data_IF_531520009042
#
_entry.id   IF_531520009042
#
_cell.length_a   1.000
_cell.length_b   1.000
_cell.length_c   1.000
_cell.angle_alpha   90.00
_cell.angle_beta   90.00
_cell.angle_gamma   90.00
#
_symmetry.space_group_name_H-M   'P 1'
#
loop_
_entity.id
_entity.type
_entity.pdbx_description
1 polymer ?
#
# COMPACT_ATOMS: atom_id res chain seq x y z
N UNK A 1 28.36 -38.54 2.51
CA UNK A 1 26.75 -38.03 1.64
C UNK A 1 25.73 -38.04 2.26
N UNK A 2 25.20 -36.82 3.14
CA UNK A 2 24.05 -36.45 3.61
C UNK A 2 23.57 -34.72 3.44
N UNK A 3 23.15 -34.83 2.26
CA UNK A 3 22.62 -33.47 1.56
C UNK A 3 21.60 -32.71 2.64
N UNK A 4 21.57 -32.21 4.23
CA UNK A 4 20.77 -31.19 4.56
C UNK A 4 20.45 -30.10 3.71
N UNK A 5 19.82 -29.94 2.52
CA UNK A 5 19.30 -29.11 2.04
C UNK A 5 17.72 -28.95 2.40
N UNK A 6 17.97 -27.74 3.61
CA UNK A 6 16.79 -27.30 3.80
C UNK A 6 16.51 -25.83 2.95
N UNK A 7 15.41 -25.76 2.62
CA UNK A 7 14.88 -25.38 1.70
C UNK A 7 15.36 -23.68 2.27
N UNK A 8 16.28 -22.99 1.64
CA UNK A 8 16.44 -21.55 1.96
C UNK A 8 15.20 -20.41 2.03
N UNK A 9 14.64 -20.64 3.24
CA UNK A 9 13.69 -19.39 3.88
C UNK A 9 13.95 -18.37 2.99
N UNK A 10 13.45 -17.94 2.07
CA UNK A 10 13.18 -16.83 1.37
C UNK A 10 12.59 -15.43 2.71
N UNK A 11 13.92 -14.55 2.95
CA UNK A 11 13.41 -13.66 3.98
C UNK A 11 11.84 -13.06 3.93
N UNK A 12 10.88 -13.67 4.70
CA UNK A 12 9.69 -12.85 4.45
C UNK A 12 9.17 -11.61 4.06
N UNK A 13 8.86 -11.29 2.87
CA UNK A 13 8.74 -10.01 1.90
C UNK A 13 7.65 -9.44 3.13
N UNK A 14 8.19 -8.59 3.84
CA UNK A 14 7.18 -7.33 4.08
C UNK A 14 6.40 -6.68 3.11
N UNK A 15 5.03 -7.53 3.38
CA UNK A 15 3.97 -6.91 2.41
C UNK A 15 2.66 -5.74 3.64
N UNK A 16 2.60 -5.03 2.78
CA UNK A 16 1.63 -3.75 3.76
C UNK A 16 0.47 -3.84 2.81
N UNK A 17 -0.80 -4.10 4.27
CA UNK A 17 -2.26 -4.34 3.50
C UNK A 17 -2.49 -2.60 2.99
N UNK A 18 -3.55 -2.21 2.51
CA UNK A 18 -3.91 -1.07 1.64
C UNK A 18 -3.99 -0.08 2.99
N UNK A 19 -4.43 0.00 3.94
CA UNK A 19 -4.09 1.12 5.26
C UNK A 19 -3.09 1.20 5.86
N UNK A 20 -2.15 0.27 5.89
CA UNK A 20 -0.81 0.13 6.69
C UNK A 20 0.15 0.87 4.91
N UNK A 21 -0.24 0.68 3.72
CA UNK A 21 0.48 1.65 2.98
C UNK A 21 -0.07 3.27 3.14
N UNK A 22 -1.20 3.47 3.12
CA UNK A 22 -1.73 4.62 2.98
C UNK A 22 -1.30 5.62 4.38
N UNK A 23 -0.66 4.63 5.50
CA UNK A 23 -0.01 5.09 6.64
C UNK A 23 1.49 5.88 6.26
N UNK A 24 2.24 4.93 5.98
CA UNK A 24 3.21 5.00 5.28
C UNK A 24 3.61 6.10 4.23
N UNK A 25 2.75 5.58 3.08
CA UNK A 25 2.88 7.32 2.26
C UNK A 25 2.45 8.31 3.08
N UNK A 26 1.77 8.41 3.83
CA UNK A 26 1.15 9.68 4.67
C UNK A 26 2.74 10.11 5.32
N UNK A 27 3.32 9.60 5.82
CA UNK A 27 3.98 9.89 7.48
C UNK A 27 5.47 10.39 6.02
N UNK A 28 6.22 9.14 5.23
CA UNK A 28 6.87 9.60 3.93
C UNK A 28 6.65 10.61 3.17
N UNK A 29 5.39 11.14 2.83
CA UNK A 29 5.09 12.69 2.68
C UNK A 29 5.38 13.52 3.30
N UNK A 30 4.96 13.31 4.64
CA UNK A 30 5.21 14.96 5.77
C UNK A 30 6.39 14.77 5.83
N UNK A 31 7.09 13.94 6.16
CA UNK A 31 8.52 14.25 6.47
C UNK A 31 9.17 15.19 5.79
N UNK A 32 8.94 14.80 4.41
CA UNK A 32 9.35 15.61 3.01
C UNK A 32 8.59 17.15 2.71
N UNK A 33 7.13 16.84 3.14
CA UNK A 33 6.55 18.36 2.78
C UNK A 33 6.21 18.93 3.99
N UNK A 34 6.43 18.47 4.79
CA UNK A 34 5.81 19.91 6.64
C UNK A 34 7.30 19.20 7.59
N UNK A 35 8.37 19.46 6.93
CA UNK A 35 9.11 18.60 8.22
C UNK A 35 8.89 18.89 9.74
N UNK A 36 8.45 20.54 9.59
CA UNK A 36 8.27 21.43 10.95
C UNK A 36 6.63 20.94 11.95
N UNK A 37 6.03 19.70 11.10
CA UNK A 37 4.89 18.97 11.63
C UNK A 37 5.22 17.77 12.10
N UNK A 38 6.48 17.39 11.38
CA UNK A 38 6.42 15.71 11.72
C UNK A 38 7.93 15.79 12.77
N UNK A 39 7.81 14.60 13.34
CA UNK A 39 6.88 13.41 13.79
C UNK A 39 5.13 13.99 14.17
N UNK A 40 4.90 13.10 13.12
CA UNK A 40 3.13 12.89 13.13
C UNK A 40 2.37 12.44 14.53
N UNK A 41 1.82 12.75 15.06
CA UNK A 41 1.13 12.37 16.09
C UNK A 41 -0.44 11.58 15.28
N UNK A 42 -1.04 10.70 15.97
CA UNK A 42 -2.18 9.66 15.21
C UNK A 42 -3.09 10.16 15.16
N UNK A 43 -3.65 11.54 15.36
CA UNK A 43 -4.25 12.63 14.39
C UNK A 43 -4.20 13.20 13.59
N UNK A 44 -3.01 13.52 13.14
CA UNK A 44 -2.03 13.99 12.44
C UNK A 44 -2.08 12.99 11.03
N UNK A 45 -2.10 11.75 11.22
CA UNK A 45 -1.93 10.89 10.61
C UNK A 45 -3.40 10.44 10.14
N UNK A 46 -4.30 10.63 10.40
CA UNK A 46 -5.75 10.12 10.02
C UNK A 46 -6.00 11.45 9.22
N UNK A 47 -5.69 12.56 9.59
CA UNK A 47 -6.16 13.98 8.43
C UNK A 47 -5.22 13.59 7.24
N UNK A 48 -3.82 13.17 7.54
CA UNK A 48 -3.13 13.25 6.08
C UNK A 48 -4.15 11.46 5.04
N UNK A 49 -4.41 10.77 5.97
CA UNK A 49 -4.67 9.57 5.37
C UNK A 49 -6.19 9.71 4.25
N UNK A 50 -7.02 10.92 5.27
CA UNK A 50 -8.37 10.79 4.54
C UNK A 50 -8.34 12.14 3.32
N UNK A 51 -6.83 12.65 3.41
CA UNK A 51 -6.79 14.09 2.85
C UNK A 51 -7.66 13.64 1.01
N UNK A 52 -8.38 14.46 0.82
CA UNK A 52 -9.23 14.93 -0.34
C UNK A 52 -8.17 15.10 -1.83
N UNK A 53 -7.13 15.08 -1.55
CA UNK A 53 -6.27 15.58 -2.92
C UNK A 53 -4.97 14.70 -2.50
N UNK A 54 -4.43 14.11 -3.45
CA UNK A 54 -2.71 13.23 -3.56
C UNK A 54 -3.70 12.28 -2.55
N UNK A 55 -4.43 11.43 -3.03
CA UNK A 55 -5.32 10.14 -2.25
C UNK A 55 -5.97 9.21 -3.64
N UNK A 56 -5.43 8.00 -4.00
CA UNK A 56 -6.12 7.72 -4.80
C UNK A 56 -6.12 6.02 -4.34
N UNK A 57 -7.13 5.73 -3.69
CA UNK A 57 -8.32 5.98 -3.50
C UNK A 57 -8.55 6.98 -2.86
N UNK A 58 -9.45 8.11 -2.69
CA UNK A 58 -9.89 8.81 -1.20
C UNK A 58 -10.67 7.39 0.16
N UNK A 59 -9.85 7.89 1.58
CA UNK A 59 -10.33 6.84 2.36
C UNK A 59 -11.03 8.00 3.00
N UNK A 60 -12.10 7.10 4.25
CA UNK A 60 -12.35 7.57 5.32
C UNK A 60 -12.11 6.75 6.44
N UNK A 61 -11.13 7.10 6.67
CA UNK A 61 -10.10 5.73 7.86
C UNK A 61 -10.78 6.25 8.95
N UNK A 62 -11.20 5.68 9.89
CA UNK A 62 -11.69 5.87 11.44
C UNK A 62 -10.30 6.20 12.51
N UNK A 63 -9.95 6.56 13.39
CA UNK A 63 -9.19 6.61 14.45
C UNK A 63 -8.68 5.35 14.94
N UNK A 64 -9.48 4.45 15.30
CA UNK A 64 -9.45 2.92 15.95
C UNK A 64 -8.49 2.39 14.91
N UNK A 65 -8.99 2.50 13.62
CA UNK A 65 -8.09 1.78 12.68
C UNK A 65 -6.79 1.92 12.27
N UNK A 66 -6.90 3.25 12.25
CA UNK A 66 -4.96 3.70 12.56
C UNK A 66 -4.38 3.83 13.54
N UNK A 67 -5.05 3.36 14.72
CA UNK A 67 -4.30 3.26 15.91
C UNK A 67 -3.65 1.54 15.78
N UNK A 68 -4.64 1.00 15.28
CA UNK A 68 -4.55 -1.06 15.16
C UNK A 68 -3.54 -0.83 14.21
N UNK A 69 -3.20 -0.19 12.67
CA UNK A 69 -2.68 -0.36 12.21
C UNK A 69 -0.87 -0.07 12.31
N UNK A 70 -1.13 1.12 13.19
CA UNK A 70 0.55 1.84 13.70
C UNK A 70 1.35 0.92 15.05
N UNK A 71 0.47 0.14 15.60
CA UNK A 71 0.36 -0.28 16.43
C UNK A 71 1.43 -1.75 15.58
N UNK A 72 0.64 -2.18 14.24
CA UNK A 72 1.39 -3.41 13.61
C UNK A 72 2.33 -3.27 12.85
N UNK A 73 2.53 -1.81 12.69
CA UNK A 73 3.80 -1.21 11.74
C UNK A 73 4.57 -1.20 12.51
N UNK A 74 4.29 -0.52 14.21
CA UNK A 74 5.41 -0.31 15.21
C UNK A 74 6.01 -1.78 15.49
N UNK A 75 5.07 -2.71 15.45
CA UNK A 75 5.65 -4.27 16.00
C UNK A 75 6.72 -4.68 14.88
N UNK A 76 6.03 -4.61 13.32
CA UNK A 76 7.34 -4.79 12.50
C UNK A 76 8.31 -3.51 12.66
N UNK A 77 8.87 -2.47 13.12
CA UNK A 77 9.62 -1.29 13.01
C UNK A 77 9.64 -0.99 11.67
N UNK A 78 8.41 -0.83 11.27
CA UNK A 78 7.94 0.30 9.77
C UNK A 78 7.79 1.30 10.48
N UNK A 79 7.35 2.07 11.36
CA UNK A 79 6.88 3.13 12.02
C UNK A 79 8.01 2.65 13.45
N UNK A 80 8.58 4.02 14.29
CA UNK A 80 8.61 4.20 15.16
C UNK A 80 8.21 5.43 16.33
N UNK A 81 7.86 4.95 17.45
CA UNK A 81 7.67 6.37 18.37
C UNK A 81 8.87 7.48 18.73
N UNK A 82 8.44 8.27 18.42
CA UNK A 82 9.63 9.57 18.45
C UNK A 82 9.90 9.85 20.40
N UNK A 83 11.30 9.45 21.10
CA UNK A 83 11.46 9.55 22.31
C UNK A 83 11.08 10.43 23.22
N UNK A 84 10.94 11.77 22.17
CA UNK A 84 11.07 13.39 23.00
C UNK A 84 9.50 13.76 23.41
N UNK A 85 8.13 13.07 22.99
CA UNK A 85 6.89 13.68 22.86
C UNK A 85 5.91 13.11 24.45
N UNK A 86 6.31 14.30 25.13
CA UNK A 86 5.76 14.21 26.26
C UNK A 86 4.27 14.16 26.46
N UNK A 87 3.62 14.56 25.06
CA UNK A 87 2.39 14.85 25.85
C UNK A 87 1.13 14.17 24.72
N UNK A 88 1.47 13.40 23.56
CA UNK A 88 0.89 12.55 22.87
C UNK A 88 1.74 11.63 21.97
N UNK A 89 1.26 10.78 21.41
CA UNK A 89 2.53 9.72 20.79
C UNK A 89 2.64 10.57 19.48
N UNK A 90 4.02 10.27 18.87
CA UNK A 90 4.34 11.06 17.69
C UNK A 90 4.66 10.12 17.17
N UNK A 91 4.93 9.48 15.49
CA UNK A 91 5.43 8.43 14.87
C UNK A 91 6.12 8.85 14.05
N UNK A 92 7.57 8.16 13.58
CA UNK A 92 8.24 8.23 12.40
C UNK A 92 8.28 6.94 11.66
N UNK A 93 8.66 7.23 10.17
CA UNK A 93 9.00 6.16 9.54
C UNK A 93 9.82 5.72 9.60
N UNK A 94 10.00 4.20 9.05
CA UNK A 94 11.69 3.70 8.91
C UNK A 94 11.75 3.26 7.76
N UNK A 95 11.17 3.60 6.65
CA UNK A 95 10.76 3.21 5.26
C UNK A 95 12.35 2.80 4.52
N UNK A 96 13.66 3.77 4.57
CA UNK A 96 14.62 3.39 4.23
C UNK A 96 15.52 2.50 5.14
N UNK A 97 15.06 2.24 5.81
CA UNK A 97 15.62 1.11 6.89
C UNK A 97 15.17 -0.18 6.34
N UNK A 98 13.83 -0.34 6.24
CA UNK A 98 13.68 -1.46 5.19
C UNK A 98 13.91 -1.80 3.90
N UNK A 99 13.38 -0.99 3.51
CA UNK A 99 13.20 -1.16 1.88
C UNK A 99 15.29 -0.56 1.52
N UNK A 100 15.68 0.28 1.97
CA UNK A 100 17.35 0.53 1.30
C UNK A 100 17.01 1.46 0.18
N UNK A 101 16.22 2.52 0.24
CA UNK A 101 16.26 3.42 -0.42
C UNK A 101 16.59 4.94 -0.52
N UNK A 102 16.79 5.12 -1.72
CA UNK A 102 17.17 6.43 -1.75
C UNK A 102 16.32 7.41 -1.62
N UNK A 103 16.61 9.17 -1.58
CA UNK A 103 15.61 10.37 -1.40
C UNK A 103 14.32 9.90 -2.98
N UNK A 104 15.35 10.01 -3.81
CA UNK A 104 14.75 9.67 -5.43
C UNK A 104 13.52 8.48 -5.04
N UNK A 105 14.30 7.24 -5.52
CA UNK A 105 13.41 5.95 -5.19
C UNK A 105 12.48 5.93 -3.69
N UNK A 106 12.20 6.88 -2.72
CA UNK A 106 11.15 6.79 -1.77
C UNK A 106 10.35 7.50 -2.32
N UNK A 107 10.67 9.00 -2.99
CA UNK A 107 9.73 9.92 -3.53
C UNK A 107 8.65 8.79 -4.59
N UNK A 108 9.25 8.27 -5.38
CA UNK A 108 8.45 7.63 -6.35
C UNK A 108 7.55 6.31 -5.68
N UNK A 109 8.18 5.89 -4.76
CA UNK A 109 7.04 4.92 -4.11
C UNK A 109 6.18 5.28 -3.57
N UNK A 110 6.91 6.50 -2.55
CA UNK A 110 5.56 6.91 -2.04
C UNK A 110 4.27 7.96 -2.33
N UNK A 111 4.87 8.25 -3.91
CA UNK A 111 3.83 8.55 -4.86
C UNK A 111 2.86 7.30 -5.04
N UNK A 112 3.04 6.26 -5.26
CA UNK A 112 2.67 5.14 -6.03
C UNK A 112 1.86 4.41 -5.04
N UNK A 113 2.33 4.62 -3.86
CA UNK A 113 1.48 4.00 -1.96
C UNK A 113 0.49 4.75 -2.07
N UNK A 114 0.47 6.39 -2.44
CA UNK A 114 -0.74 7.15 -2.43
C UNK A 114 -2.17 7.28 -3.24
N UNK A 115 -1.66 6.87 -4.67
CA UNK A 115 -1.87 7.06 -6.18
C UNK A 115 -2.39 5.54 -6.99
N UNK A 116 -1.37 4.89 -6.18
CA UNK A 116 -1.51 3.50 -7.42
C UNK A 116 -0.30 3.79 -8.46
N UNK A 117 -1.49 3.43 -9.98
CA UNK A 117 0.01 2.77 -10.74
C UNK A 117 -0.06 4.63 -11.16
N UNK A 118 1.25 5.12 -11.94
CA UNK A 118 1.59 6.01 -12.65
C UNK A 118 2.40 6.26 -13.60
N UNK A 119 2.29 7.12 -14.40
CA UNK A 119 2.79 7.22 -15.64
C UNK A 119 4.47 7.89 -15.25
N UNK A 120 5.09 7.92 -15.77
CA UNK A 120 6.32 8.81 -15.63
C UNK A 120 6.59 10.34 -15.77
N UNK A 121 5.46 10.92 -16.97
CA UNK A 121 5.03 12.20 -16.24
C UNK A 121 4.00 12.73 -15.38
N UNK A 122 3.74 11.66 -15.23
CA UNK A 122 2.64 11.68 -13.45
C UNK A 122 3.92 11.92 -12.41
N UNK A 123 4.80 11.21 -12.41
CA UNK A 123 5.49 10.73 -11.49
C UNK A 123 6.60 11.91 -10.87
N UNK A 124 7.31 12.41 -12.11
CA UNK A 124 7.99 13.55 -12.32
C UNK A 124 7.33 14.74 -12.00
N UNK A 125 5.91 14.63 -12.30
CA UNK A 125 4.91 16.16 -12.11
C UNK A 125 4.33 16.41 -9.81
N UNK A 126 4.45 14.81 -9.65
CA UNK A 126 3.83 14.84 -8.23
C UNK A 126 5.33 14.16 -6.99
N UNK A 127 6.58 13.95 -7.73
CA UNK A 127 6.98 14.11 -6.75
C UNK A 127 8.61 14.86 -6.32
N UNK A 128 7.90 16.19 -7.04
CA UNK A 128 8.67 17.60 -6.99
C UNK A 128 8.82 18.05 -5.46
N UNK A 129 7.51 18.10 -5.13
CA UNK A 129 7.76 17.74 -3.56
C UNK A 129 8.49 17.31 -2.29
N UNK A 130 8.73 16.24 -2.89
CA UNK A 130 9.30 15.04 -2.12
C UNK A 130 11.13 14.97 -2.60
N UNK A 131 10.87 14.92 -3.37
CA UNK A 131 12.74 15.01 -4.41
C UNK A 131 12.74 15.97 -5.14
N UNK A 132 13.74 16.09 -5.64
CA UNK A 132 14.02 17.07 -7.18
C UNK A 132 14.98 15.86 -7.77
N UNK A 133 14.05 16.42 -8.66
CA UNK A 133 14.57 15.18 -10.40
C UNK A 133 14.57 16.21 -10.99
N UNK A 134 15.98 16.49 -12.18
CA UNK A 134 16.18 17.33 -13.23
C UNK A 134 15.19 17.10 -14.25
N UNK A 135 14.67 16.07 -14.44
CA UNK A 135 14.28 15.61 -15.89
C UNK A 135 13.39 14.54 -15.61
N UNK A 136 12.46 14.34 -16.51
CA UNK A 136 11.87 12.92 -16.44
C UNK A 136 12.61 11.70 -17.12
N UNK A 137 13.97 12.04 -17.02
CA UNK A 137 14.36 10.83 -17.49
C UNK A 137 15.60 10.21 -16.30
N UNK A 138 15.71 11.38 -15.33
CA UNK A 138 16.10 11.23 -13.96
C UNK A 138 15.15 10.52 -13.21
N UNK A 139 13.56 10.53 -13.83
CA UNK A 139 12.42 10.02 -13.05
C UNK A 139 12.61 8.36 -13.58
N UNK A 140 12.96 8.12 -15.01
CA UNK A 140 12.73 6.90 -15.63
C UNK A 140 14.09 6.31 -14.96
N UNK A 141 15.24 6.51 -14.91
CA UNK A 141 16.36 5.53 -14.35
C UNK A 141 15.72 5.31 -13.01
N UNK A 142 15.28 5.97 -12.07
CA UNK A 142 14.99 5.53 -11.11
C UNK A 142 14.37 4.89 -10.52
N UNK A 143 12.73 4.64 -11.88
CA UNK A 143 11.81 3.71 -11.71
C UNK A 143 12.79 2.35 -12.20
N UNK A 144 13.24 2.23 -13.22
CA UNK A 144 14.03 1.59 -14.17
C UNK A 144 15.10 0.72 -12.85
N UNK A 145 15.46 1.59 -12.40
CA UNK A 145 16.58 1.05 -11.10
C UNK A 145 15.87 0.08 -9.85
N UNK A 146 14.57 0.89 -9.68
CA UNK A 146 13.71 -0.33 -8.98
C UNK A 146 13.03 -1.39 -9.41
N UNK A 147 12.73 -1.87 -10.94
CA UNK A 147 12.42 -2.34 -11.47
C UNK A 147 13.35 -3.53 -11.32
N UNK A 148 14.65 -2.78 -11.73
CA UNK A 148 16.00 -4.48 -12.22
C UNK A 148 16.18 -4.77 -10.45
N UNK A 149 15.61 -4.10 -9.46
CA UNK A 149 16.49 -4.50 -8.57
C UNK A 149 15.90 -5.95 -7.86
N UNK A 150 16.67 -6.88 -6.92
CA UNK A 150 16.74 -7.56 -6.44
C UNK A 150 16.59 -7.58 -4.64
N UNK A 151 15.16 -7.91 -4.38
CA UNK A 151 13.85 -7.84 -4.59
C UNK A 151 13.29 -6.18 -5.51
N UNK A 152 12.41 -6.38 -6.67
CA UNK A 152 11.76 -5.59 -6.95
C UNK A 152 11.17 -4.86 -5.75
N UNK A 153 11.18 -3.82 -6.42
CA UNK A 153 9.96 -3.03 -5.29
C UNK A 153 8.96 -2.09 -6.81
N UNK A 154 9.41 -2.34 -7.62
CA UNK A 154 8.14 -1.47 -8.88
C UNK A 154 7.83 -2.17 -10.11
N UNK A 155 6.60 -3.05 -10.60
CA UNK A 155 6.43 -3.37 -11.89
C UNK A 155 6.04 -2.37 -12.78
N UNK A 156 6.43 -2.60 -14.40
CA UNK A 156 5.72 -1.97 -15.03
C UNK A 156 4.57 -2.90 -15.34
N UNK A 157 3.35 -2.00 -15.97
CA UNK A 157 2.13 -1.94 -15.85
C UNK A 157 2.05 -1.65 -17.32
N UNK A 158 2.00 -2.68 -18.86
CA UNK A 158 1.62 -2.04 -19.92
C UNK A 158 0.62 -1.21 -20.48
N UNK A 159 0.58 -0.49 -21.15
CA UNK A 159 -0.48 0.11 -21.54
C UNK A 159 -1.65 -0.87 -21.54
N UNK A 160 -2.77 -0.35 -21.62
CA UNK A 160 -3.71 -0.94 -22.28
C UNK A 160 -4.34 -0.19 -23.46
N UNK A 161 -5.48 -1.27 -24.23
CA UNK A 161 -5.55 -0.42 -25.10
C UNK A 161 -6.13 0.82 -25.66
N UNK A 162 -5.95 2.11 -25.82
CA UNK A 162 -6.16 3.32 -26.14
C UNK A 162 -5.65 3.97 -25.18
N UNK A 163 -4.19 3.25 -24.47
CA UNK A 163 -3.58 4.44 -23.73
C UNK A 163 -2.12 4.60 -24.40
N UNK A 164 -1.56 5.87 -23.92
CA UNK A 164 -0.20 6.47 -24.53
C UNK A 164 0.82 6.05 -24.09
N UNK A 165 0.80 5.67 -22.83
CA UNK A 165 2.03 5.27 -22.10
C UNK A 165 1.76 4.40 -20.73
N UNK A 166 3.16 3.49 -20.97
CA UNK A 166 3.42 2.31 -19.46
C UNK A 166 3.00 3.10 -18.24
N UNK A 167 2.66 2.31 -17.33
CA UNK A 167 2.14 3.08 -15.86
C UNK A 167 3.62 1.66 -15.03
N UNK A 168 3.46 2.45 -14.09
CA UNK A 168 4.19 1.62 -12.79
C UNK A 168 3.57 1.67 -11.78
N UNK A 169 3.86 0.46 -11.15
CA UNK A 169 3.07 0.44 -9.60
C UNK A 169 4.24 -0.35 -8.64
N UNK A 170 4.20 -0.13 -7.31
CA UNK A 170 5.08 -0.37 -6.23
C UNK A 170 4.35 -2.18 -6.05
N UNK A 171 5.65 -2.56 -5.42
CA UNK A 171 5.23 -4.29 -5.11
C UNK A 171 5.44 -4.14 -3.16
N UNK A 172 5.15 -3.17 -2.60
CA UNK A 172 5.75 -3.38 -1.22
C UNK A 172 4.32 -3.63 -0.34
N UNK A 173 3.30 -3.96 -1.38
CA UNK A 173 1.55 -4.52 -0.98
C UNK A 173 1.73 -6.00 -1.23
N UNK A 174 2.36 -6.66 -1.88
CA UNK A 174 2.85 -7.77 -2.34
C UNK A 174 2.73 -8.07 -3.51
N UNK A 175 2.24 -9.27 -4.26
CA UNK A 175 2.09 -9.69 -5.74
C UNK A 175 1.26 -8.51 -6.45
N UNK A 176 1.29 -7.68 -7.66
CA UNK A 176 0.49 -7.07 -8.38
C UNK A 176 -0.01 -8.04 -9.65
N UNK A 177 -1.03 -8.08 -9.73
CA UNK A 177 -1.66 -8.89 -11.24
C UNK A 177 -1.77 -7.66 -12.13
N UNK A 178 -0.63 -7.79 -12.98
CA UNK A 178 -0.29 -6.58 -14.15
C UNK A 178 -1.71 -6.81 -15.10
N UNK A 179 -2.31 -8.12 -15.27
CA UNK A 179 -3.33 -7.73 -16.56
C UNK A 179 -4.45 -7.28 -16.02
N UNK A 180 -4.69 -7.45 -14.80
CA UNK A 180 -5.86 -6.62 -14.14
C UNK A 180 -6.00 -5.54 -13.92
N UNK A 181 -4.33 -4.64 -13.19
CA UNK A 181 -4.31 -3.28 -13.51
C UNK A 181 -4.76 -2.57 -14.73
N UNK A 182 -3.36 -3.09 -16.04
CA UNK A 182 -3.67 -3.24 -17.54
C UNK A 182 -5.42 -2.47 -17.69
N UNK A 183 -6.52 -3.64 -17.17
CA UNK A 183 -7.46 -4.06 -17.94
C UNK A 183 -8.48 -3.00 -17.26
N UNK A 184 -8.20 -2.51 -16.02
CA UNK A 184 -8.67 -1.73 -14.85
C UNK A 184 -8.66 -0.20 -15.28
N UNK A 185 -6.99 0.40 -15.62
CA UNK A 185 -6.98 1.19 -16.14
C UNK A 185 -7.17 1.70 -17.73
N UNK A 186 -7.98 1.02 -18.40
CA UNK A 186 -8.51 1.41 -19.73
C UNK A 186 -9.80 2.58 -19.38
N UNK A 187 -9.42 3.99 -20.31
CA UNK A 187 -10.88 4.57 -20.09
C UNK A 187 -12.67 3.81 -20.46
N UNK A 188 -12.84 3.45 -19.22
CA UNK A 188 -14.19 2.73 -19.87
C UNK A 188 -14.91 4.28 -19.03
N UNK A 189 -15.69 4.86 -20.34
CA UNK A 189 -16.43 5.22 -19.94
C UNK A 189 -17.47 4.69 -18.62
N UNK A 190 -17.78 5.51 -17.60
CA UNK A 190 -18.98 5.26 -16.56
C UNK A 190 -19.63 4.03 -15.98
N UNK A 191 -19.37 2.50 -16.61
CA UNK A 191 -19.77 1.64 -16.73
C UNK A 191 -19.07 0.36 -15.45
N UNK A 192 -17.78 0.88 -15.32
CA UNK A 192 -16.56 -0.41 -14.59
C UNK A 192 -17.31 0.08 -13.19
N UNK A 193 -18.06 1.03 -12.57
CA UNK A 193 -18.78 1.15 -11.45
C UNK A 193 -19.89 0.79 -11.14
N UNK A 194 -20.58 0.07 -11.88
CA UNK A 194 -21.84 -1.26 -11.75
C UNK A 194 -21.11 -2.33 -12.06
N UNK A 195 -20.10 -2.76 -12.73
CA UNK A 195 -19.58 -4.20 -13.15
C UNK A 195 -19.04 -4.57 -11.58
N UNK A 196 -17.91 -3.81 -10.94
CA UNK A 196 -17.19 -3.59 -9.68
C UNK A 196 -18.41 -4.03 -8.38
N UNK A 197 -18.88 -3.08 -8.53
CA UNK A 197 -20.32 -3.10 -7.73
C UNK A 197 -21.46 -4.52 -7.57
N UNK A 198 -21.50 -5.31 -9.19
CA UNK A 198 -22.08 -6.57 -9.11
C UNK A 198 -21.67 -7.41 -9.15
N UNK A 199 -19.96 -7.51 -8.87
CA UNK A 199 -19.25 -8.32 -9.00
C UNK A 199 -18.78 -8.37 -7.29
N UNK A 200 -18.60 -7.32 -6.73
CA UNK A 200 -18.49 -7.17 -5.08
C UNK A 200 -19.92 -7.48 -4.42
N UNK A 201 -20.91 -7.09 -4.58
CA UNK A 201 -22.27 -8.07 -4.56
C UNK A 201 -22.53 -9.37 -4.40
N UNK A 202 -22.45 -10.00 -5.90
CA UNK A 202 -22.05 -11.60 -5.64
C UNK A 202 -21.67 -12.08 -4.66
N UNK A 203 -20.50 -11.52 -4.32
CA UNK A 203 -19.29 -12.37 -3.61
C UNK A 203 -19.39 -12.21 -2.30
N UNK A 204 -19.82 -10.96 -1.78
CA UNK A 204 -20.92 -10.84 -0.43
C UNK A 204 -22.24 -11.67 0.14
N UNK A 205 -22.97 -12.07 -1.07
CA UNK A 205 -23.71 -12.81 -1.11
C UNK A 205 -23.30 -14.44 -0.94
N UNK A 206 -22.74 -14.95 -1.44
CA UNK A 206 -21.46 -15.98 -1.47
C UNK A 206 -21.11 -16.47 -0.03
N UNK A 207 -20.49 -15.58 0.26
CA UNK A 207 -19.66 -15.01 1.73
C UNK A 207 -21.03 -14.96 2.76
N UNK A 208 -21.87 -14.39 2.79
CA UNK A 208 -22.82 -14.39 3.83
C UNK A 208 -23.46 -15.64 3.60
N UNK A 209 -23.73 -16.31 2.47
CA UNK A 209 -24.03 -17.79 2.60
C UNK A 209 -23.00 -18.95 2.89
N UNK A 210 -21.98 -18.95 2.51
CA UNK A 210 -20.81 -19.85 3.62
C UNK A 210 -20.85 -19.33 4.78
N UNK A 211 -21.15 -18.42 5.50
CA UNK A 211 -20.81 -17.91 6.39
C UNK A 211 -22.46 -18.30 7.71
N UNK A 212 -23.16 -18.47 6.84
CA UNK A 212 -24.52 -19.07 7.25
C UNK A 212 -24.83 -20.82 7.68
N UNK A 213 -23.77 -21.46 6.56
CA UNK A 213 -23.69 -22.48 6.66
C UNK A 213 -22.87 -22.89 7.47
N UNK A 214 -21.58 -22.17 7.72
CA UNK A 214 -20.65 -22.84 8.67
C UNK A 214 -21.37 -22.17 10.01
N UNK A 215 -21.93 -21.14 10.37
CA UNK A 215 -23.05 -21.27 11.92
C UNK A 215 -23.48 -22.53 12.24
N UNK A 216 -24.66 -22.91 10.94
CA UNK A 216 -25.55 -23.53 11.05
C UNK A 216 -24.85 -24.90 11.57
N UNK A 217 -23.62 -25.50 10.73
CA UNK A 217 -22.46 -26.69 11.48
C UNK A 217 -21.94 -26.28 12.48
N UNK A 218 -21.78 -25.07 13.17
CA UNK A 218 -20.97 -24.86 14.52
C UNK A 218 -22.00 -24.61 15.34
N UNK A 219 -23.60 -24.92 14.95
CA UNK A 219 -24.40 -24.57 16.36
C UNK A 219 -24.47 -26.30 16.33
N UNK A 220 -24.72 -26.95 15.20
CA UNK A 220 -25.41 -28.58 14.92
C UNK A 220 -24.10 -29.18 15.68
N UNK A 221 -22.75 -29.20 16.08
CA UNK A 221 -21.70 -29.29 16.67
C UNK A 221 -21.96 -28.86 18.20
N UNK A 222 -21.98 -27.58 18.21
CA UNK A 222 -22.28 -27.60 19.58
C UNK A 222 -23.53 -28.30 20.82
N UNK A 223 -24.21 -28.49 19.98
CA UNK A 223 -25.66 -29.39 20.68
C UNK A 223 -24.58 -30.78 20.70
N UNK A 224 -24.35 -31.43 19.56
CA UNK A 224 -23.62 -32.59 19.58
C UNK A 224 -22.46 -33.12 21.01
N UNK A 225 -22.16 -31.30 21.29
CA UNK A 225 -21.27 -31.39 22.74
C UNK A 225 -21.72 -31.13 23.74
N UNK A 226 -23.08 -30.72 23.86
CA UNK A 226 -23.48 -29.99 25.12
C UNK A 226 -24.69 -31.24 25.41
N UNK A 227 -24.96 -32.33 24.82
CA UNK A 227 -25.63 -33.73 25.10
C UNK A 227 -24.89 -35.20 25.24
N UNK A 228 -23.71 -34.66 25.70
CA UNK A 228 -22.51 -35.15 26.55
C UNK A 228 -22.48 -34.53 27.75
#
# INVERSE_FOLDING_TARGET
MEENDAPNARPATIELDPIEARIIGCLVEKAATTPEAYPLTENAILVACNQKTSREPVMQLEPGTVAHALRALEGRGLVKVAPSSQRALRYEHRFDAHWGTTARQRAVLCVMLLRGPQTLAELHARTDRLAEFPSIDDVRDTVDRLVQREPALVVRVPRAHGQREDRYMHLLSGAVDVEQLAASSSPSSSSSSSSSRTDLAERVERLEAELAALRDAFDALRQRIGDD
#
